data_IF_389019047030
#
_entry.id   IF_389019047030
#
_cell.length_a   1.000
_cell.length_b   1.000
_cell.length_c   1.000
_cell.angle_alpha   90.00
_cell.angle_beta   90.00
_cell.angle_gamma   90.00
#
_symmetry.space_group_name_H-M   'P 1'
#
loop_
_entity.id
_entity.type
_entity.pdbx_description
1 polymer ?
#
# COMPACT_ATOMS: atom_id res chain seq x y z
N UNK A 1 -15.07 -6.92 24.82
CA UNK A 1 -16.18 -6.54 23.92
C UNK A 1 -15.41 -6.17 22.84
N UNK A 2 -15.86 -7.02 22.12
CA UNK A 2 -14.88 -5.77 20.58
C UNK A 2 -15.98 -5.52 19.42
N UNK A 3 -16.20 -4.74 18.95
CA UNK A 3 -16.96 -3.95 17.60
C UNK A 3 -17.36 -2.73 17.86
N UNK A 4 -17.28 -1.57 17.59
CA UNK A 4 -17.83 -1.25 16.18
C UNK A 4 -16.94 -0.97 15.10
N UNK A 5 -16.20 -1.81 14.32
CA UNK A 5 -15.60 -0.85 13.23
C UNK A 5 -16.28 -0.63 11.84
N UNK A 6 -17.45 -1.23 12.14
CA UNK A 6 -18.73 -1.28 10.86
C UNK A 6 -18.68 0.34 10.72
N UNK A 7 -18.96 1.62 11.14
CA UNK A 7 -19.27 2.83 11.30
C UNK A 7 -17.53 3.54 10.21
N UNK A 8 -17.14 3.61 10.63
CA UNK A 8 -15.64 4.26 10.39
C UNK A 8 -15.96 3.57 8.74
N UNK A 9 -15.66 2.46 8.73
CA UNK A 9 -15.73 1.56 6.93
C UNK A 9 -16.36 2.13 6.22
N UNK A 10 -17.68 2.52 6.42
CA UNK A 10 -18.42 2.92 5.60
C UNK A 10 -18.19 4.50 5.26
N UNK A 11 -17.58 5.68 6.44
CA UNK A 11 -17.03 6.51 6.37
C UNK A 11 -16.08 7.14 5.18
N UNK A 12 -15.22 5.71 5.42
CA UNK A 12 -13.58 5.62 4.68
C UNK A 12 -14.22 5.24 3.14
N UNK A 13 -14.90 4.36 3.06
CA UNK A 13 -15.76 3.83 1.76
C UNK A 13 -16.05 5.35 0.95
N UNK A 14 -17.09 5.64 1.89
CA UNK A 14 -17.69 7.40 0.67
C UNK A 14 -16.60 8.61 0.82
N UNK A 15 -15.09 8.23 1.19
CA UNK A 15 -14.42 9.29 1.17
C UNK A 15 -13.32 8.80 0.09
N UNK A 16 -13.15 7.17 -0.26
CA UNK A 16 -12.23 6.78 -0.88
C UNK A 16 -13.45 6.99 -2.12
N UNK A 17 -14.61 6.57 -2.16
CA UNK A 17 -15.85 7.06 -3.41
C UNK A 17 -15.45 8.34 -3.99
N UNK A 18 -15.32 9.26 -3.23
CA UNK A 18 -15.62 10.56 -3.70
C UNK A 18 -13.52 10.91 -4.09
N UNK A 19 -12.64 9.67 -3.52
CA UNK A 19 -11.54 9.98 -4.69
C UNK A 19 -11.30 8.60 -5.68
N UNK A 20 -12.06 8.21 -6.18
CA UNK A 20 -12.46 7.32 -6.86
C UNK A 20 -12.37 8.10 -8.19
N UNK A 21 -13.57 9.41 -8.36
CA UNK A 21 -13.48 10.58 -8.70
C UNK A 21 -12.33 11.34 -9.23
N UNK A 22 -11.28 11.45 -8.86
CA UNK A 22 -9.76 11.47 -9.50
C UNK A 22 -9.16 10.57 -10.37
N UNK A 23 -9.45 8.87 -10.18
CA UNK A 23 -9.16 8.09 -11.76
C UNK A 23 -10.18 8.55 -12.33
N UNK A 24 -11.69 9.01 -12.58
CA UNK A 24 -12.01 9.16 -13.45
C UNK A 24 -12.15 10.85 -14.12
N UNK A 25 -11.91 11.40 -13.24
CA UNK A 25 -11.23 12.78 -13.68
C UNK A 25 -10.03 12.73 -14.50
N UNK A 26 -9.19 12.43 -14.30
CA UNK A 26 -7.80 12.02 -14.82
C UNK A 26 -7.72 11.39 -15.92
N UNK A 27 -9.01 9.93 -15.74
CA UNK A 27 -9.32 9.40 -17.44
C UNK A 27 -10.12 9.98 -18.26
N UNK A 28 -10.88 11.02 -17.76
CA UNK A 28 -11.41 12.28 -18.55
C UNK A 28 -10.39 13.17 -19.07
N UNK A 29 -9.67 13.85 -18.62
CA UNK A 29 -8.38 15.05 -19.42
C UNK A 29 -7.81 14.25 -20.02
N UNK A 30 -7.21 12.55 -19.55
CA UNK A 30 -6.53 12.30 -20.86
C UNK A 30 -7.26 11.86 -22.19
N UNK A 31 -8.33 11.68 -22.00
CA UNK A 31 -8.90 11.27 -23.17
C UNK A 31 -9.18 12.80 -23.91
N UNK A 32 -8.95 13.88 -23.18
CA UNK A 32 -9.32 14.79 -24.24
C UNK A 32 -8.06 15.36 -25.22
N UNK A 33 -6.97 15.10 -24.63
CA UNK A 33 -5.33 15.72 -24.73
C UNK A 33 -5.00 14.98 -25.83
N UNK A 34 -5.73 14.20 -26.82
CA UNK A 34 -5.06 13.04 -27.67
C UNK A 34 -4.87 13.36 -28.94
N UNK A 35 -5.07 15.07 -29.45
CA UNK A 35 -4.35 15.54 -30.52
C UNK A 35 -3.06 16.34 -31.32
N UNK A 36 -2.78 16.48 -29.75
CA UNK A 36 -0.99 17.26 -30.19
C UNK A 36 -0.24 17.20 -29.56
N UNK A 37 0.72 16.13 -30.08
CA UNK A 37 1.94 15.78 -29.26
C UNK A 37 3.02 14.59 -29.98
N UNK A 38 2.34 14.29 -30.75
CA UNK A 38 2.74 12.92 -32.09
C UNK A 38 4.51 13.90 -32.33
N UNK A 39 6.09 13.50 -31.18
CA UNK A 39 6.79 14.47 -32.04
C UNK A 39 8.13 14.49 -31.21
N UNK A 40 8.49 13.59 -30.28
CA UNK A 40 10.10 13.51 -30.46
C UNK A 40 10.36 13.28 -28.62
N UNK A 41 10.80 12.12 -28.61
CA UNK A 41 11.66 11.17 -28.03
C UNK A 41 11.47 9.73 -27.65
N UNK A 42 12.26 9.42 -28.65
CA UNK A 42 12.79 7.75 -28.90
C UNK A 42 12.93 7.68 -27.45
N UNK A 43 13.20 6.96 -26.61
CA UNK A 43 13.83 6.91 -25.38
C UNK A 43 13.48 7.06 -23.93
N UNK A 44 11.93 7.46 -23.91
CA UNK A 44 11.37 7.60 -22.53
C UNK A 44 10.57 6.59 -22.26
N UNK A 45 10.67 5.75 -21.20
CA UNK A 45 9.50 4.62 -20.74
C UNK A 45 8.02 4.74 -20.99
N UNK A 46 7.45 3.95 -20.48
CA UNK A 46 5.60 3.96 -21.31
C UNK A 46 5.32 4.14 -19.77
N UNK A 47 4.72 5.28 -19.38
CA UNK A 47 3.67 4.96 -18.23
C UNK A 47 2.64 3.84 -18.37
N UNK A 48 2.73 2.66 -17.53
CA UNK A 48 1.97 1.67 -17.79
C UNK A 48 0.56 1.43 -16.16
N UNK A 49 -0.43 0.88 -16.66
CA UNK A 49 -1.24 0.64 -15.19
C UNK A 49 -0.67 -0.19 -14.18
N UNK A 50 -1.05 -0.34 -12.91
CA UNK A 50 -1.07 -0.85 -11.78
C UNK A 50 -1.37 -0.43 -10.45
N UNK A 51 -1.23 -1.76 -9.43
CA UNK A 51 -1.70 -0.94 -8.09
C UNK A 51 -0.62 -0.94 -7.13
N UNK A 52 -0.93 -0.25 -5.90
CA UNK A 52 0.01 -0.12 -4.97
C UNK A 52 -0.83 -0.98 -3.65
N UNK A 53 -0.09 -2.06 -3.36
CA UNK A 53 -0.67 -2.40 -2.15
C UNK A 53 -0.08 -1.99 -0.82
N UNK A 54 -0.49 -1.50 0.59
CA UNK A 54 0.17 -0.49 1.22
C UNK A 54 -0.93 -1.62 2.39
N UNK A 55 0.59 -2.35 3.42
CA UNK A 55 -0.15 -2.56 4.62
C UNK A 55 0.88 -2.32 5.87
N UNK A 56 0.05 -1.60 6.85
CA UNK A 56 0.44 -0.99 8.25
C UNK A 56 0.59 -2.22 9.19
N UNK A 57 1.42 -1.80 10.15
CA UNK A 57 1.54 -2.59 11.34
C UNK A 57 2.24 -1.77 12.11
N UNK A 58 2.48 -2.77 13.27
CA UNK A 58 3.63 -1.87 14.58
C UNK A 58 4.84 -2.54 14.17
N UNK A 59 5.29 -2.20 14.85
CA UNK A 59 7.18 -2.62 14.60
C UNK A 59 7.04 -3.86 15.12
N UNK A 60 7.40 -3.91 16.71
CA UNK A 60 6.76 -5.17 17.62
C UNK A 60 5.85 -5.78 17.07
N UNK A 61 5.36 -5.80 15.94
CA UNK A 61 4.31 -7.33 15.26
C UNK A 61 4.89 -8.43 14.79
N UNK A 62 5.07 -9.67 15.83
CA UNK A 62 5.94 -10.84 15.37
C UNK A 62 4.46 -12.00 14.80
N UNK A 63 5.53 -12.49 13.72
CA UNK A 63 5.16 -13.62 13.25
C UNK A 63 6.15 -14.80 13.30
N UNK A 64 5.03 -15.99 14.01
CA UNK A 64 5.98 -16.69 14.51
C UNK A 64 7.67 -16.52 14.97
N UNK A 65 7.67 -15.70 15.87
CA UNK A 65 9.00 -15.07 16.16
C UNK A 65 9.99 -14.45 16.02
N UNK A 66 9.32 -13.91 14.23
CA UNK A 66 10.21 -13.26 13.46
C UNK A 66 9.34 -11.42 13.58
N UNK A 67 10.41 -10.49 13.13
CA UNK A 67 9.43 -9.09 12.36
C UNK A 67 8.15 -9.68 11.23
N UNK A 68 7.35 -9.36 11.69
CA UNK A 68 5.78 -9.88 10.61
C UNK A 68 6.23 -8.81 9.61
N UNK A 69 6.71 -7.63 9.56
CA UNK A 69 7.22 -6.91 8.51
C UNK A 69 8.10 -7.47 7.44
N UNK A 70 9.37 -8.14 8.13
CA UNK A 70 10.49 -8.77 7.22
C UNK A 70 9.57 -9.98 6.58
N UNK A 71 8.73 -11.23 7.47
CA UNK A 71 7.94 -12.12 6.55
C UNK A 71 7.05 -11.60 5.25
N UNK A 72 6.28 -10.69 5.52
CA UNK A 72 5.93 -10.16 4.62
C UNK A 72 6.66 -9.52 3.32
N UNK A 73 8.08 -9.12 3.34
CA UNK A 73 8.72 -8.82 2.45
C UNK A 73 9.41 -10.20 1.72
N UNK A 74 9.79 -11.18 2.52
CA UNK A 74 9.99 -12.26 2.36
C UNK A 74 9.17 -12.94 1.53
N UNK A 75 7.80 -13.15 1.42
CA UNK A 75 6.44 -13.84 1.29
C UNK A 75 6.08 -13.18 -0.03
N UNK A 76 6.43 -12.06 -0.20
CA UNK A 76 6.72 -11.22 -1.58
C UNK A 76 7.21 -11.35 -2.48
N UNK A 77 8.69 -11.57 -2.42
CA UNK A 77 9.91 -11.81 -2.84
C UNK A 77 9.48 -13.20 -3.29
N UNK A 78 9.24 -14.06 -2.59
CA UNK A 78 8.97 -15.85 -2.96
C UNK A 78 8.13 -15.74 -3.67
N UNK A 79 6.58 -15.27 -3.46
CA UNK A 79 5.59 -14.70 -4.68
C UNK A 79 6.41 -14.27 -6.27
N UNK A 80 7.65 -13.56 -5.93
CA UNK A 80 8.20 -13.03 -7.15
C UNK A 80 7.07 -11.87 -7.64
N UNK A 81 6.61 -11.02 -6.93
CA UNK A 81 6.45 -9.79 -6.70
C UNK A 81 7.48 -8.87 -7.41
N UNK A 82 7.03 -7.73 -8.09
CA UNK A 82 8.17 -6.67 -8.60
C UNK A 82 8.62 -5.93 -7.80
N UNK A 83 8.58 -5.73 -6.44
CA UNK A 83 9.32 -5.50 -5.31
C UNK A 83 8.45 -4.93 -4.15
N UNK A 84 9.01 -4.77 -3.05
CA UNK A 84 8.77 -4.40 -1.39
C UNK A 84 9.60 -3.48 -1.25
N UNK A 85 8.85 -2.40 -0.18
CA UNK A 85 9.45 -1.49 0.33
C UNK A 85 9.09 -1.05 1.46
N UNK A 86 9.66 -1.12 2.60
CA UNK A 86 9.21 -0.75 4.00
C UNK A 86 9.63 0.23 4.48
N UNK A 87 8.89 0.92 5.20
CA UNK A 87 9.53 2.54 6.48
C UNK A 87 8.85 2.35 7.66
N UNK A 88 9.65 2.84 8.29
CA UNK A 88 9.44 3.26 9.76
C UNK A 88 8.94 4.31 10.24
N UNK A 89 7.74 5.07 10.55
CA UNK A 89 7.30 5.89 10.87
C UNK A 89 7.51 6.70 12.37
N UNK A 90 7.28 7.87 12.98
CA UNK A 90 8.17 8.84 13.78
C UNK A 90 6.86 8.35 14.94
N UNK A 91 5.45 8.32 14.42
CA UNK A 91 4.64 8.24 15.13
C UNK A 91 3.59 7.60 14.52
N UNK A 92 2.29 7.32 15.30
CA UNK A 92 1.18 6.93 14.75
C UNK A 92 0.02 6.31 15.75
N UNK A 93 -0.83 6.03 15.27
CA UNK A 93 -2.46 5.56 16.01
C UNK A 93 -2.89 4.66 15.07
N UNK A 94 -3.63 3.39 15.62
CA UNK A 94 -4.33 2.19 15.24
C UNK A 94 -5.78 1.91 16.00
N UNK A 95 -6.29 1.07 15.39
CA UNK A 95 -7.65 0.32 16.09
C UNK A 95 -7.61 0.53 18.04
N UNK A 96 -6.33 0.15 18.35
CA UNK A 96 -6.05 0.00 19.46
C UNK A 96 -6.62 1.40 20.41
N UNK A 97 -6.25 2.76 19.48
CA UNK A 97 -6.17 4.35 20.42
C UNK A 97 -5.33 4.99 21.30
N UNK A 98 -4.37 4.24 21.02
CA UNK A 98 -3.15 5.03 21.67
C UNK A 98 -2.54 5.35 20.65
N UNK A 99 -1.46 7.17 20.78
CA UNK A 99 -0.41 7.46 20.00
C UNK A 99 0.55 6.83 20.49
N UNK A 100 1.47 6.43 19.72
CA UNK A 100 2.89 5.78 19.99
C UNK A 100 3.85 7.10 19.60
N UNK A 101 4.79 8.05 20.20
CA UNK A 101 5.67 8.69 19.81
C UNK A 101 6.81 7.88 19.99
N UNK A 102 8.20 8.31 19.45
CA UNK A 102 9.33 7.96 20.13
C UNK A 102 9.74 9.33 20.93
N UNK A 103 9.79 9.24 22.14
CA UNK A 103 10.34 9.91 23.19
C UNK A 103 11.04 9.36 23.96
N UNK A 104 12.18 10.39 24.24
CA UNK A 104 13.97 9.53 24.71
C UNK A 104 13.63 8.86 25.69
N UNK A 105 12.83 8.25 26.40
CA UNK A 105 12.54 7.54 28.22
C UNK A 105 11.78 6.51 27.66
N UNK A 106 10.81 6.41 26.75
CA UNK A 106 9.84 5.58 26.30
C UNK A 106 10.30 4.46 25.28
N UNK A 107 10.92 3.67 25.97
CA UNK A 107 11.25 2.26 25.06
C UNK A 107 9.98 2.10 23.89
N UNK A 108 10.73 2.05 22.42
CA UNK A 108 9.68 2.19 21.73
C UNK A 108 9.17 1.06 21.58
N UNK A 109 7.95 0.91 22.01
CA UNK A 109 7.05 -0.15 21.52
C UNK A 109 5.69 0.39 20.59
N UNK A 110 5.72 -0.05 19.53
CA UNK A 110 4.32 0.42 18.42
C UNK A 110 4.34 1.56 17.71
N UNK A 111 5.43 1.52 17.22
CA UNK A 111 6.02 2.69 16.23
C UNK A 111 5.27 1.98 14.96
N UNK A 112 4.55 2.84 13.74
CA UNK A 112 4.24 2.38 12.68
C UNK A 112 5.07 1.98 11.57
N UNK A 113 4.77 0.60 11.40
CA UNK A 113 5.68 0.41 9.71
C UNK A 113 4.98 0.34 8.58
N UNK A 114 5.11 0.60 7.58
CA UNK A 114 4.44 0.56 6.06
C UNK A 114 5.54 -0.39 5.44
N UNK A 115 4.29 -1.34 4.57
CA UNK A 115 4.96 -2.08 3.66
C UNK A 115 4.44 -2.14 2.22
N UNK A 116 4.66 -1.37 1.49
CA UNK A 116 4.43 -1.14 0.15
C UNK A 116 4.88 -1.66 -1.13
N UNK A 117 3.86 -2.69 -1.55
CA UNK A 117 4.38 -3.25 -2.99
C UNK A 117 3.44 -2.41 -4.27
N UNK A 118 4.21 -2.81 -5.37
CA UNK A 118 3.79 -2.00 -6.02
C UNK A 118 3.88 -3.51 -7.46
N UNK A 119 2.87 -3.95 -8.09
CA UNK A 119 2.64 -5.12 -9.17
C UNK A 119 1.47 -4.91 -9.54
N UNK A 120 1.16 -5.43 -10.44
CA UNK A 120 0.01 -5.82 -11.41
C UNK A 120 -0.84 -5.90 -10.11
N UNK A 121 -2.33 -5.66 -10.32
CA UNK A 121 -3.99 -5.55 -9.36
C UNK A 121 -4.07 -7.23 -9.07
N UNK A 122 -3.90 -7.88 -9.88
CA UNK A 122 -4.43 -9.75 -9.93
C UNK A 122 -3.73 -9.78 -9.19
N UNK A 123 -1.54 -9.90 -9.41
CA UNK A 123 -0.74 -10.42 -8.44
C UNK A 123 -0.73 -9.98 -7.25
N UNK A 124 -0.95 -8.65 -7.16
CA UNK A 124 -1.34 -8.19 -5.36
C UNK A 124 -2.58 -9.03 -4.70
N UNK A 125 -4.09 -9.42 -5.24
CA UNK A 125 -4.81 -9.63 -4.87
C UNK A 125 -4.80 -10.62 -4.73
N UNK A 126 -4.00 -11.84 -5.75
CA UNK A 126 -3.44 -13.11 -5.42
C UNK A 126 -2.36 -13.73 -3.92
N UNK A 127 -1.75 -12.30 -3.85
CA UNK A 127 -0.92 -12.53 -2.35
C UNK A 127 -1.64 -12.25 -1.42
N UNK A 128 -2.17 -11.32 -1.11
CA UNK A 128 -2.93 -11.09 -0.04
C UNK A 128 -4.11 -12.19 0.33
N UNK A 129 -4.68 -12.90 -0.48
CA UNK A 129 -5.65 -14.35 -0.67
C UNK A 129 -4.51 -15.12 0.08
N UNK A 130 -3.39 -15.63 -0.63
CA UNK A 130 -2.65 -16.59 -0.86
C UNK A 130 -2.20 -16.73 1.08
N UNK A 131 -2.06 -15.44 1.61
CA UNK A 131 -1.46 -15.05 2.80
C UNK A 131 -1.85 -14.28 3.63
N UNK A 132 -3.51 -14.62 3.69
CA UNK A 132 -4.74 -13.90 4.50
C UNK A 132 -4.05 -14.43 6.22
N UNK A 133 -3.49 -15.81 6.16
CA UNK A 133 -2.78 -16.26 7.66
C UNK A 133 -2.04 -14.98 8.55
N UNK A 134 -0.56 -14.66 7.28
CA UNK A 134 0.08 -13.79 7.84
C UNK A 134 -0.54 -11.97 7.85
N UNK A 135 -1.35 -11.32 7.16
CA UNK A 135 -2.10 -10.26 6.70
C UNK A 135 -3.73 -9.89 7.90
N UNK A 136 -3.76 -11.12 8.59
CA UNK A 136 -4.82 -11.29 9.47
C UNK A 136 -4.04 -10.07 10.56
N UNK A 137 -5.48 -9.61 10.87
CA UNK A 137 -5.08 -8.13 12.13
C UNK A 137 -4.66 -7.02 11.76
N UNK A 138 -3.72 -7.09 10.41
CA UNK A 138 -3.47 -5.39 9.82
C UNK A 138 -3.98 -5.27 8.79
N UNK A 139 -3.68 -3.60 8.72
CA UNK A 139 -4.49 -2.77 7.92
C UNK A 139 -4.10 -2.71 6.23
N UNK A 140 -4.99 -3.57 5.07
CA UNK A 140 -4.34 -3.39 3.70
C UNK A 140 -4.89 -2.54 3.07
N UNK A 141 -4.47 -2.05 2.45
CA UNK A 141 -5.15 -1.38 1.38
C UNK A 141 -4.52 -1.14 0.21
N UNK A 142 -5.33 -1.08 -1.04
CA UNK A 142 -4.96 -1.27 -2.43
C UNK A 142 -5.54 0.10 -3.30
N UNK A 143 -4.30 1.14 -4.27
CA UNK A 143 -4.62 2.13 -4.60
C UNK A 143 -4.47 1.62 -5.97
N UNK A 144 -4.60 2.16 -7.31
CA UNK A 144 -4.37 2.47 -8.26
C UNK A 144 -3.30 3.48 -8.38
N UNK A 145 -2.22 2.77 -9.14
CA UNK A 145 -1.03 3.92 -9.67
C UNK A 145 -0.92 3.92 -11.32
N UNK A 146 0.34 4.90 -11.68
CA UNK A 146 0.88 4.36 -13.01
C UNK A 146 2.34 4.19 -12.89
N UNK A 147 3.04 3.03 -13.13
CA UNK A 147 4.20 3.17 -13.23
C UNK A 147 5.32 3.37 -14.54
N UNK A 148 6.67 3.76 -14.91
CA UNK A 148 7.28 3.70 -15.82
C UNK A 148 7.81 2.74 -16.46
N UNK A 149 7.16 2.15 -17.17
CA UNK A 149 7.72 1.00 -17.43
C UNK A 149 9.17 1.28 -18.78
N UNK A 150 9.99 0.53 -18.53
CA UNK A 150 11.01 0.21 -19.12
C UNK A 150 12.25 1.04 -18.48
N UNK A 151 12.27 1.54 -17.38
CA UNK A 151 12.94 2.04 -16.54
C UNK A 151 13.50 0.48 -15.29
N UNK A 152 14.87 -0.37 -16.26
CA UNK A 152 14.95 -1.13 -15.37
C UNK A 152 15.78 -1.05 -13.82
N UNK A 153 14.94 -1.67 -13.31
CA UNK A 153 15.68 -1.45 -11.57
C UNK A 153 17.19 -2.75 -11.73
#
# INVERSE_FOLDING_TARGET
MVHPVSHRAAEVRRLLERHDDWGQAMSAESTGARSESEGARSGGGRWVPASRLTILLAEDDLWRHRPRYHEIVRRARDSGLAGASVWRGVEGYGVSSHIHTARLLDLAERLPVLVMIIDETDRLREFVEHHADLLDSVTVALSPVEVLDGIRR
#
